data_IF_378232549040
#
_entry.id   IF_378232549040
#
_cell.length_a   1.000
_cell.length_b   1.000
_cell.length_c   1.000
_cell.angle_alpha   90.00
_cell.angle_beta   90.00
_cell.angle_gamma   90.00
#
_symmetry.space_group_name_H-M   'P 1'
#
loop_
_entity.id
_entity.type
_entity.pdbx_description
1 polymer ?
#
# COMPACT_ATOMS: atom_id res chain seq x y z
N UNK A 1 -11.97 22.79 -3.79
CA UNK A 1 -13.24 22.36 -3.21
C UNK A 1 -13.28 20.99 -2.30
N UNK A 2 -13.94 21.31 -1.72
CA UNK A 2 -14.30 19.76 -1.56
C UNK A 2 -14.76 18.42 -2.13
N UNK A 3 -13.94 17.63 -2.06
CA UNK A 3 -14.93 15.94 -2.72
C UNK A 3 -15.94 16.15 -1.94
N UNK A 4 -17.08 15.86 -2.96
CA UNK A 4 -18.46 15.16 -2.27
C UNK A 4 -18.45 13.84 -2.45
N UNK A 5 -18.41 12.98 -1.16
CA UNK A 5 -18.74 11.72 -0.64
C UNK A 5 -19.88 11.50 -0.33
N UNK A 6 -20.17 10.02 -0.37
CA UNK A 6 -21.09 9.30 0.22
C UNK A 6 -21.23 8.66 1.80
N UNK A 7 -20.28 9.41 2.20
CA UNK A 7 -19.89 8.96 3.60
C UNK A 7 -21.06 8.79 4.86
N UNK A 8 -22.28 9.46 4.91
CA UNK A 8 -23.17 9.02 5.52
C UNK A 8 -23.67 7.90 5.20
N UNK A 9 -23.84 7.00 4.11
CA UNK A 9 -24.20 5.93 4.09
C UNK A 9 -22.97 5.17 3.81
N UNK A 10 -21.89 5.05 4.78
CA UNK A 10 -20.63 4.03 4.34
C UNK A 10 -21.21 3.05 5.92
N UNK A 11 -21.58 1.89 5.81
CA UNK A 11 -20.97 1.16 6.87
C UNK A 11 -19.94 1.40 7.86
N UNK A 12 -19.79 1.58 9.54
CA UNK A 12 -18.44 1.62 10.08
C UNK A 12 -18.01 -0.38 10.28
N UNK A 13 -17.41 -1.03 10.15
CA UNK A 13 -17.05 -2.56 10.47
C UNK A 13 -16.13 -2.34 11.59
N UNK A 14 -15.84 -3.00 12.84
CA UNK A 14 -14.83 -3.47 13.42
C UNK A 14 -14.73 -4.84 12.43
N UNK A 15 -13.20 -5.05 12.09
CA UNK A 15 -11.98 -6.13 12.20
C UNK A 15 -10.75 -6.38 12.80
N UNK A 16 -10.43 -7.44 12.92
CA UNK A 16 -9.12 -7.76 13.80
C UNK A 16 -8.59 -8.69 13.14
N UNK A 17 -7.19 -8.69 13.39
CA UNK A 17 -6.29 -9.44 12.60
C UNK A 17 -5.29 -9.76 14.27
N UNK A 18 -4.17 -10.69 13.90
CA UNK A 18 -2.83 -10.52 14.78
C UNK A 18 -1.80 -10.18 13.98
N UNK A 19 -1.07 -9.75 14.84
CA UNK A 19 0.47 -9.48 14.07
C UNK A 19 1.17 -10.69 14.07
N UNK A 20 1.28 -11.10 12.53
CA UNK A 20 1.99 -12.16 11.63
C UNK A 20 3.34 -12.26 12.53
N UNK A 21 4.15 -13.82 12.63
CA UNK A 21 5.86 -13.62 12.32
C UNK A 21 6.22 -13.72 11.15
N UNK A 22 7.28 -13.31 10.48
CA UNK A 22 8.04 -13.15 9.76
C UNK A 22 7.85 -14.03 8.81
N UNK A 23 7.26 -14.03 7.22
CA UNK A 23 6.79 -15.66 6.89
C UNK A 23 8.35 -15.98 5.57
N UNK A 24 8.88 -16.89 6.39
CA UNK A 24 9.90 -18.11 5.30
C UNK A 24 9.54 -18.59 4.75
N UNK A 25 9.80 -19.21 3.23
CA UNK A 25 9.35 -19.90 2.61
C UNK A 25 10.28 -20.85 2.32
N UNK A 26 9.24 -22.40 2.69
CA UNK A 26 10.01 -23.42 2.52
C UNK A 26 10.55 -23.50 1.03
N UNK A 27 12.41 -23.74 0.74
CA UNK A 27 12.43 -23.55 -0.64
C UNK A 27 12.66 -22.89 -1.43
N UNK A 28 13.23 -21.10 -0.35
CA UNK A 28 13.70 -20.27 -0.53
C UNK A 28 15.01 -20.25 -1.62
N UNK A 29 15.52 -21.21 -2.06
CA UNK A 29 16.80 -20.93 -2.86
C UNK A 29 16.26 -20.50 -4.27
N UNK A 30 17.09 -19.44 -5.07
CA UNK A 30 16.55 -19.62 -6.42
C UNK A 30 17.93 -19.66 -7.05
N UNK A 31 18.32 -19.92 -8.16
CA UNK A 31 19.30 -19.85 -9.00
C UNK A 31 19.07 -18.75 -9.81
N UNK A 32 19.71 -17.28 -9.94
CA UNK A 32 19.61 -16.19 -10.89
C UNK A 32 19.84 -16.43 -12.51
N UNK A 33 19.73 -15.75 -13.48
CA UNK A 33 19.98 -16.19 -14.36
C UNK A 33 21.27 -16.47 -14.90
N UNK A 34 22.10 -15.35 -13.60
CA UNK A 34 23.67 -15.56 -13.95
C UNK A 34 24.05 -17.23 -13.54
N UNK A 35 23.38 -18.14 -12.58
CA UNK A 35 23.95 -19.16 -12.18
C UNK A 35 24.16 -19.32 -10.62
N UNK A 36 24.17 -18.18 -10.20
CA UNK A 36 24.12 -17.71 -9.10
C UNK A 36 23.27 -18.04 -7.90
N UNK A 37 23.18 -19.41 -6.98
CA UNK A 37 22.30 -20.02 -6.10
C UNK A 37 22.06 -19.00 -5.01
N UNK A 38 21.04 -18.19 -4.26
CA UNK A 38 20.90 -17.54 -3.72
C UNK A 38 19.89 -17.74 -2.34
N UNK A 39 19.81 -17.19 -0.97
CA UNK A 39 18.67 -17.90 -0.42
C UNK A 39 17.75 -16.70 -0.82
N UNK A 40 16.52 -16.58 -0.65
CA UNK A 40 15.46 -15.60 -0.58
C UNK A 40 15.14 -15.37 0.64
N UNK A 41 15.04 -14.17 1.28
CA UNK A 41 15.28 -13.44 2.87
C UNK A 41 13.63 -12.91 2.41
N UNK A 42 12.51 -12.99 3.13
CA UNK A 42 11.17 -12.24 2.69
C UNK A 42 11.44 -10.81 3.59
N UNK A 43 10.95 -10.17 3.08
CA UNK A 43 10.78 -8.55 3.68
C UNK A 43 9.26 -8.32 3.89
N UNK A 44 8.54 -9.24 3.75
CA UNK A 44 7.05 -9.47 4.15
C UNK A 44 6.77 -10.07 5.46
N UNK A 45 5.04 -9.38 5.92
CA UNK A 45 4.96 -9.56 7.33
C UNK A 45 5.79 -9.58 8.71
N UNK A 46 5.58 -9.79 9.67
CA UNK A 46 5.80 -9.58 10.60
C UNK A 46 6.21 -7.95 11.13
N UNK A 47 6.93 -7.57 12.39
CA UNK A 47 7.44 -6.22 13.22
C UNK A 47 8.51 -5.49 12.08
N UNK A 48 8.90 -4.62 12.03
CA UNK A 48 9.70 -3.70 11.43
C UNK A 48 10.15 -2.98 12.01
N UNK A 49 11.30 -2.98 12.55
CA UNK A 49 11.73 -1.76 13.95
C UNK A 49 12.46 -0.72 13.48
N UNK A 50 12.79 -0.63 12.26
CA UNK A 50 13.66 0.34 11.48
C UNK A 50 13.07 0.91 10.02
N UNK A 51 12.09 0.44 9.27
CA UNK A 51 11.36 0.31 8.25
C UNK A 51 9.84 0.38 8.40
N UNK A 52 9.59 2.29 8.17
CA UNK A 52 8.42 2.84 8.28
C UNK A 52 7.91 3.52 7.12
N UNK A 53 6.75 3.73 6.78
CA UNK A 53 6.35 4.64 6.10
C UNK A 53 7.09 6.20 5.08
N UNK A 54 7.15 6.28 4.33
CA UNK A 54 8.16 7.59 4.18
C UNK A 54 9.94 6.94 3.93
N UNK A 55 10.36 5.84 4.25
CA UNK A 55 11.32 5.29 3.82
C UNK A 55 11.65 4.99 2.19
N UNK A 56 13.08 5.38 1.71
CA UNK A 56 13.42 4.54 0.76
C UNK A 56 12.42 3.25 0.57
N UNK A 57 11.41 2.95 -1.25
CA UNK A 57 11.48 1.74 -1.33
C UNK A 57 12.32 0.11 -1.63
N UNK A 58 13.57 1.17 -1.95
CA UNK A 58 14.48 0.24 -3.07
C UNK A 58 15.75 -0.10 -1.57
N UNK A 59 16.74 -0.43 -2.25
CA UNK A 59 17.87 -0.79 -1.74
C UNK A 59 18.01 -0.51 -0.12
N UNK A 60 17.40 -2.02 0.00
CA UNK A 60 17.60 -2.26 1.65
C UNK A 60 18.16 -4.06 1.13
N UNK A 61 19.25 -4.35 1.70
CA UNK A 61 19.71 -5.17 1.85
C UNK A 61 19.75 -6.71 2.35
N UNK A 62 19.75 -8.10 1.83
CA UNK A 62 18.85 -8.92 2.39
C UNK A 62 17.50 -9.41 2.84
N UNK A 63 16.69 -8.54 1.71
CA UNK A 63 15.22 -8.81 2.08
C UNK A 63 14.66 -8.33 0.98
N UNK A 64 13.34 -9.63 0.96
CA UNK A 64 12.85 -9.19 -0.40
C UNK A 64 11.11 -8.94 -0.50
N UNK A 65 10.56 -7.96 -1.02
CA UNK A 65 9.64 -7.09 -0.66
C UNK A 65 9.18 -6.89 0.50
N UNK A 66 9.99 -5.90 0.95
CA UNK A 66 10.68 -4.96 2.37
C UNK A 66 9.35 -4.70 2.45
N UNK A 67 8.43 -4.62 3.53
CA UNK A 67 7.29 -3.93 3.75
C UNK A 67 7.33 -3.49 5.15
N UNK A 68 7.03 -2.06 4.97
CA UNK A 68 7.01 -1.28 6.05
C UNK A 68 6.13 -1.30 7.51
N UNK A 69 6.63 -1.47 8.87
CA UNK A 69 5.85 -1.22 10.01
C UNK A 69 5.75 -2.64 10.46
N UNK A 70 3.88 -3.13 10.49
CA UNK A 70 3.71 -4.04 11.32
C UNK A 70 2.57 -4.79 10.52
N UNK A 71 2.56 -5.92 10.33
CA UNK A 71 2.15 -6.97 9.30
C UNK A 71 0.93 -7.74 10.41
N UNK A 72 -0.61 -7.43 9.70
CA UNK A 72 -1.65 -8.55 10.49
C UNK A 72 -2.08 -9.50 9.61
N UNK A 73 -2.66 -10.48 10.19
CA UNK A 73 -4.03 -11.46 9.45
C UNK A 73 -4.97 -12.25 10.75
N UNK A 74 -5.64 -12.31 10.07
CA UNK A 74 -6.79 -13.68 10.90
C UNK A 74 -6.35 -15.14 10.52
N UNK A 75 -6.24 -15.73 11.53
CA UNK A 75 -5.78 -17.09 11.35
C UNK A 75 -6.65 -17.77 10.76
N UNK A 76 -8.06 -17.38 10.90
CA UNK A 76 -9.34 -18.03 10.73
C UNK A 76 -9.90 -17.45 8.72
N UNK A 77 -9.40 -18.11 7.72
CA UNK A 77 -9.43 -17.67 6.34
C UNK A 77 -10.94 -16.83 6.25
N UNK A 78 -11.52 -17.47 6.67
CA UNK A 78 -13.11 -16.20 6.24
C UNK A 78 -13.07 -14.70 6.71
N UNK A 79 -12.50 -14.87 7.87
CA UNK A 79 -11.50 -13.61 9.20
C UNK A 79 -11.27 -12.82 8.42
N UNK A 80 -9.79 -13.41 7.61
CA UNK A 80 -8.73 -12.82 7.00
C UNK A 80 -9.30 -12.22 5.58
N UNK A 81 -10.20 -12.68 4.84
CA UNK A 81 -10.81 -12.41 3.90
C UNK A 81 -11.58 -11.32 3.56
N UNK A 82 -12.66 -11.05 4.95
CA UNK A 82 -13.08 -9.63 5.80
C UNK A 82 -12.59 -9.03 6.27
N UNK A 83 -10.82 -8.96 6.96
CA UNK A 83 -10.06 -8.22 6.98
C UNK A 83 -9.40 -7.57 6.00
N UNK A 84 -9.39 -8.47 5.07
CA UNK A 84 -8.67 -7.62 3.83
C UNK A 84 -9.35 -6.66 2.83
N UNK A 85 -10.56 -7.64 2.90
CA UNK A 85 -11.85 -6.51 2.41
C UNK A 85 -12.25 -5.24 2.76
N UNK A 86 -12.62 -5.58 4.15
CA UNK A 86 -12.61 -4.27 4.69
C UNK A 86 -11.51 -2.67 5.18
N UNK A 87 -10.84 -3.02 5.56
CA UNK A 87 -9.44 -2.23 5.83
C UNK A 87 -9.10 -1.55 4.91
N UNK A 88 -9.43 -0.54 4.71
CA UNK A 88 -9.24 0.73 3.69
C UNK A 88 -7.67 1.29 4.56
N UNK A 89 -6.62 1.96 3.23
CA UNK A 89 -5.65 2.73 3.50
C UNK A 89 -6.07 3.79 4.15
N UNK A 90 -5.70 4.58 5.40
CA UNK A 90 -6.38 5.45 6.34
C UNK A 90 -7.28 5.18 7.36
N UNK A 91 -7.15 3.73 7.27
CA UNK A 91 -8.60 3.68 8.68
C UNK A 91 -7.69 3.91 10.24
N UNK A 92 -7.95 3.69 11.13
CA UNK A 92 -7.48 3.87 12.49
C UNK A 92 -7.43 2.49 12.82
N UNK A 93 -5.89 2.02 13.18
CA UNK A 93 -5.62 0.48 13.96
C UNK A 93 -5.84 0.70 15.70
N UNK A 94 -5.66 -0.24 16.24
CA UNK A 94 -5.95 -0.18 17.86
C UNK A 94 -5.05 -1.29 18.10
N UNK A 95 -4.33 -1.22 18.98
CA UNK A 95 -3.50 -2.47 19.77
C UNK A 95 -4.85 -3.06 20.97
N UNK A 96 -5.31 -3.88 20.61
CA UNK A 96 -6.18 -4.89 21.63
C UNK A 96 -5.54 -5.79 22.54
N UNK A 97 -4.42 -5.77 22.76
CA UNK A 97 -3.86 -6.61 23.50
C UNK A 97 -2.62 -6.76 23.63
N UNK A 98 -1.49 -7.51 24.60
CA UNK A 98 -0.31 -7.31 24.84
C UNK A 98 0.34 -5.67 25.86
N UNK A 99 1.46 -5.67 25.62
CA UNK A 99 2.05 -4.68 26.30
C UNK A 99 1.63 -3.12 25.84
N UNK A 100 1.38 -2.91 24.33
CA UNK A 100 0.98 -1.34 23.91
C UNK A 100 -0.41 -1.30 23.45
N UNK A 101 -1.04 -2.31 24.42
CA UNK A 101 -3.02 -2.00 24.21
C UNK A 101 -3.16 -0.95 24.68
N UNK A 102 -3.96 -0.38 23.59
CA UNK A 102 -4.63 1.41 23.86
C UNK A 102 -4.04 1.92 22.42
N UNK A 103 -2.47 1.48 22.39
CA UNK A 103 -2.25 2.41 21.21
C UNK A 103 -2.51 2.47 19.74
N UNK A 104 -2.32 3.48 19.09
CA UNK A 104 -2.92 3.51 17.86
C UNK A 104 -2.35 3.70 16.73
N UNK A 105 -2.77 2.98 15.54
CA UNK A 105 -1.64 3.20 14.14
C UNK A 105 -2.79 3.18 13.37
N UNK A 106 -2.31 2.73 12.22
CA UNK A 106 -2.93 3.47 10.99
C UNK A 106 -2.92 2.33 9.78
N UNK A 107 -4.04 2.12 8.75
CA UNK A 107 -3.64 1.16 7.58
C UNK A 107 -3.28 1.83 6.83
N UNK A 108 -2.26 1.21 6.13
CA UNK A 108 -1.11 2.07 5.49
C UNK A 108 -1.72 1.02 3.57
N UNK A 109 -1.21 -0.44 3.52
CA UNK A 109 -1.79 -1.19 2.64
C UNK A 109 -2.43 -2.34 2.72
N UNK A 110 -2.50 -2.98 1.48
CA UNK A 110 -2.91 -4.69 1.51
C UNK A 110 -2.07 -5.38 0.72
N UNK A 111 -1.34 -6.43 0.81
CA UNK A 111 -0.77 -7.16 0.30
C UNK A 111 -1.20 -8.93 -0.36
N UNK A 112 -1.78 -8.90 -1.63
CA UNK A 112 -2.33 -9.94 -2.61
C UNK A 112 -1.40 -11.18 -1.96
N UNK A 113 -1.88 -12.34 -2.64
CA UNK A 113 -0.81 -13.37 -2.59
C UNK A 113 -0.14 -14.25 -1.09
N UNK A 114 -0.47 -13.21 -0.01
CA UNK A 114 -0.23 -13.70 1.25
C UNK A 114 -1.52 -13.02 1.54
N UNK A 115 -2.17 -12.26 1.49
CA UNK A 115 -3.88 -11.93 2.01
C UNK A 115 -3.25 -11.48 3.25
N UNK A 116 -3.13 -9.92 3.50
CA UNK A 116 -2.26 -9.18 4.73
C UNK A 116 -2.56 -8.34 5.09
N UNK A 117 -2.90 -7.07 5.82
CA UNK A 117 -2.81 -5.62 6.32
C UNK A 117 -1.72 -4.91 6.74
N UNK A 118 -0.93 -4.06 6.15
CA UNK A 118 0.08 -3.47 6.63
C UNK A 118 -0.32 -1.89 7.31
N UNK A 119 0.49 -1.86 8.69
CA UNK A 119 0.29 -0.91 9.52
C UNK A 119 0.73 -0.23 10.37
N UNK A 120 1.18 0.99 9.95
CA UNK A 120 2.12 1.86 10.69
C UNK A 120 1.39 2.63 12.40
N UNK A 121 2.67 2.41 12.85
CA UNK A 121 2.54 2.64 14.26
C UNK A 121 3.81 3.69 14.78
N UNK A 122 3.88 4.10 15.68
CA UNK A 122 5.26 5.07 16.31
C UNK A 122 6.01 4.22 17.31
N UNK A 123 7.26 4.44 16.46
CA UNK A 123 8.57 3.99 16.56
C UNK A 123 8.50 3.42 18.11
N UNK A 124 8.27 4.06 19.32
CA UNK A 124 8.07 3.45 20.63
C UNK A 124 6.80 2.36 20.69
N UNK A 125 5.37 2.68 19.64
CA UNK A 125 4.64 1.26 20.12
C UNK A 125 5.23 0.24 19.45
N UNK A 126 6.18 0.20 18.09
CA UNK A 126 6.57 -0.83 17.68
C UNK A 126 7.28 -1.52 18.41
N UNK A 127 8.24 -0.93 19.45
CA UNK A 127 9.09 -1.51 20.23
C UNK A 127 8.66 -2.46 21.23
N UNK A 128 7.12 -2.27 21.72
CA UNK A 128 6.23 -2.94 22.53
C UNK A 128 4.95 -3.98 22.12
N UNK A 129 5.15 -4.01 20.48
CA UNK A 129 4.51 -5.14 19.86
C UNK A 129 5.55 -6.51 20.08
N UNK A 130 4.45 -7.32 19.90
CA UNK A 130 4.71 -8.94 19.95
C UNK A 130 3.87 -9.65 18.60
N UNK A 131 4.42 -10.71 18.55
CA UNK A 131 3.86 -11.54 17.77
C UNK A 131 2.32 -12.05 18.31
N UNK A 132 1.55 -12.15 17.65
CA UNK A 132 0.04 -12.85 18.17
C UNK A 132 -0.87 -11.59 19.20
N UNK A 133 0.02 -10.43 19.18
CA UNK A 133 -1.06 -9.16 19.20
C UNK A 133 -1.65 -8.85 18.43
N UNK A 134 -3.24 -8.57 19.17
CA UNK A 134 -4.23 -8.42 18.56
C UNK A 134 -4.64 -6.84 17.83
N UNK A 135 -4.69 -6.89 17.06
CA UNK A 135 -4.98 -5.21 16.29
C UNK A 135 -6.31 -5.58 15.69
N UNK A 136 -7.38 -4.36 16.05
CA UNK A 136 -8.68 -3.93 15.85
C UNK A 136 -8.50 -2.95 14.94
N UNK A 137 -9.56 -3.20 13.92
CA UNK A 137 -9.18 -1.58 12.84
C UNK A 137 -11.02 -0.93 12.72
N UNK A 138 -11.22 -0.42 12.85
CA UNK A 138 -12.27 0.27 12.61
C UNK A 138 -12.57 0.82 11.01
N UNK A 139 -12.97 -0.08 10.48
CA UNK A 139 -12.81 -0.21 9.08
C UNK A 139 -14.22 0.83 8.42
N UNK A 140 -13.64 1.46 7.34
CA UNK A 140 -14.44 2.40 6.91
C UNK A 140 -13.80 3.05 5.59
N UNK A 141 -14.88 2.49 4.81
CA UNK A 141 -14.68 3.02 3.31
C UNK A 141 -15.22 2.37 1.95
N UNK A 142 -15.31 0.95 2.15
CA UNK A 142 -16.18 0.01 1.17
C UNK A 142 -17.41 0.65 0.80
N UNK A 143 -17.47 0.86 -0.25
CA UNK A 143 -18.45 1.77 -0.44
C UNK A 143 -18.68 2.51 -1.24
N UNK A 144 -17.58 3.56 -0.95
CA UNK A 144 -17.23 4.95 -0.59
C UNK A 144 -17.36 5.46 -2.53
N UNK A 145 -18.17 6.27 -2.58
CA UNK A 145 -18.15 6.84 -4.51
C UNK A 145 -18.07 8.29 -4.32
N UNK A 146 -17.38 8.93 -5.07
CA UNK A 146 -17.51 10.24 -5.29
C UNK A 146 -18.78 10.84 -6.24
N UNK A 147 -19.24 11.38 -5.51
CA UNK A 147 -20.51 12.18 -6.27
C UNK A 147 -20.67 12.54 -7.21
N UNK A 148 -19.37 13.87 -7.47
CA UNK A 148 -19.35 14.96 -8.49
C UNK A 148 -18.31 14.14 -9.75
N UNK A 149 -17.74 12.79 -9.03
CA UNK A 149 -16.84 12.08 -10.44
C UNK A 149 -17.54 10.61 -10.53
N UNK A 150 -18.76 10.17 -10.77
CA UNK A 150 -19.41 8.76 -10.79
C UNK A 150 -18.35 7.49 -11.38
N UNK A 151 -17.40 8.00 -12.34
CA UNK A 151 -16.85 7.17 -12.95
C UNK A 151 -14.96 6.61 -12.32
N UNK A 152 -14.93 7.56 -11.13
CA UNK A 152 -13.81 7.32 -10.53
C UNK A 152 -14.18 6.83 -9.39
N UNK A 153 -13.84 5.24 -9.47
CA UNK A 153 -14.09 4.33 -8.08
C UNK A 153 -13.31 4.58 -6.83
N UNK A 154 -13.53 4.67 -6.23
CA UNK A 154 -12.47 4.75 -4.92
C UNK A 154 -12.61 3.07 -4.59
N UNK A 155 -11.27 2.42 -4.30
CA UNK A 155 -11.03 0.62 -3.61
C UNK A 155 -10.87 0.53 -2.27
N UNK A 156 -9.83 0.84 -2.64
CA UNK A 156 -8.79 0.46 -0.66
C UNK A 156 -9.08 1.67 0.17
N UNK A 157 -9.94 2.89 -0.20
CA UNK A 157 -9.34 4.51 0.18
C UNK A 157 -10.22 4.44 1.76
N UNK A 158 -9.71 5.41 2.72
CA UNK A 158 -10.72 5.87 3.78
C UNK A 158 -10.92 7.29 3.49
N UNK A 159 -12.30 7.74 3.43
CA UNK A 159 -12.62 9.11 3.08
C UNK A 159 -12.20 10.39 3.24
N UNK A 160 -11.70 9.88 5.00
CA UNK A 160 -10.25 10.88 5.61
C UNK A 160 -9.12 10.90 4.93
N UNK A 161 -8.58 9.76 4.07
CA UNK A 161 -7.46 9.65 3.64
C UNK A 161 -7.55 10.67 2.40
N UNK A 162 -8.61 10.30 1.68
CA UNK A 162 -9.04 11.30 0.35
C UNK A 162 -8.84 12.81 0.37
N UNK A 163 -9.39 12.99 1.67
CA UNK A 163 -9.32 14.90 1.97
C UNK A 163 -7.83 15.28 2.06
N UNK A 164 -7.08 14.33 3.09
CA UNK A 164 -5.67 14.54 2.74
C UNK A 164 -4.69 14.74 2.06
N UNK A 165 -5.36 13.81 0.77
CA UNK A 165 -4.50 13.54 -0.39
C UNK A 165 -4.26 15.21 -1.18
N UNK A 166 -5.00 16.09 -0.83
CA UNK A 166 -5.09 17.35 -1.60
C UNK A 166 -5.21 17.16 -3.11
N UNK A 167 -6.38 16.47 -3.02
CA UNK A 167 -7.54 16.04 -4.40
C UNK A 167 -7.78 17.30 -4.55
N UNK A 168 -7.68 17.75 -6.13
CA UNK A 168 -8.69 19.23 -6.81
C UNK A 168 -8.91 18.51 -8.10
N UNK A 169 -9.56 19.70 -8.88
CA UNK A 169 -10.45 19.44 -10.04
C UNK A 169 -9.89 20.59 -10.86
N UNK A 170 -9.95 19.97 -12.06
CA UNK A 170 -9.34 20.59 -13.35
C UNK A 170 -10.04 20.50 -14.34
N UNK A 171 -10.69 21.16 -15.02
CA UNK A 171 -11.67 21.06 -16.44
C UNK A 171 -12.43 19.35 -16.02
N UNK A 172 -12.86 19.49 -15.24
CA UNK A 172 -14.05 18.25 -15.08
C UNK A 172 -13.38 17.19 -14.73
N UNK A 173 -12.08 17.15 -15.31
CA UNK A 173 -11.47 15.55 -14.15
C UNK A 173 -11.39 15.89 -12.63
N UNK A 174 -10.85 14.74 -11.88
CA UNK A 174 -10.00 15.08 -10.99
C UNK A 174 -8.72 15.09 -10.55
N UNK A 175 -8.29 15.68 -10.10
CA UNK A 175 -6.57 16.18 -9.52
C UNK A 175 -5.99 15.57 -8.96
N UNK A 176 -4.82 14.34 -8.96
CA UNK A 176 -4.32 13.67 -7.92
C UNK A 176 -3.05 13.88 -7.61
N UNK A 177 -2.59 14.44 -6.69
CA UNK A 177 -1.16 14.62 -6.37
C UNK A 177 -0.44 13.33 -6.61
N UNK A 178 0.66 13.12 -6.77
CA UNK A 178 1.66 11.65 -7.00
C UNK A 178 3.06 12.04 -7.47
N UNK A 179 3.83 10.89 -6.94
CA UNK A 179 5.29 11.41 -7.07
C UNK A 179 5.86 10.83 -8.18
N UNK A 180 5.48 9.56 -8.42
CA UNK A 180 5.35 8.86 -9.87
C UNK A 180 4.32 8.69 -10.79
N UNK A 181 4.54 8.47 -12.31
CA UNK A 181 4.02 8.08 -12.96
C UNK A 181 4.63 6.41 -13.30
N UNK A 182 3.47 6.05 -13.54
CA UNK A 182 3.88 4.20 -14.05
C UNK A 182 3.73 4.03 -14.82
N UNK A 183 3.86 3.95 -15.98
CA UNK A 183 3.72 3.18 -17.74
C UNK A 183 2.95 1.75 -17.39
N UNK A 184 1.69 1.34 -17.82
CA UNK A 184 1.16 -0.25 -17.84
C UNK A 184 2.00 -1.20 -17.73
N UNK A 185 3.16 -1.02 -19.10
CA UNK A 185 3.82 -2.22 -19.66
C UNK A 185 4.98 -2.66 -18.07
N UNK A 186 4.96 -1.73 -17.38
CA UNK A 186 5.41 -2.33 -16.53
C UNK A 186 4.87 -2.66 -15.12
N UNK A 187 3.65 -2.70 -15.36
CA UNK A 187 2.87 -3.48 -14.31
C UNK A 187 2.52 -4.59 -14.54
N UNK A 188 2.81 -6.02 -13.81
CA UNK A 188 3.49 -7.43 -14.17
C UNK A 188 1.92 -8.47 -13.11
N UNK A 189 2.48 -8.63 -11.87
CA UNK A 189 1.55 -9.61 -11.10
C UNK A 189 0.96 -8.76 -9.95
N UNK A 190 0.38 -9.71 -8.67
CA UNK A 190 0.09 -9.03 -7.74
C UNK A 190 -1.83 -8.53 -7.44
N UNK A 191 -2.17 -9.42 -8.58
CA UNK A 191 -3.91 -9.49 -8.34
C UNK A 191 -4.45 -10.26 -6.91
N UNK A 192 -5.11 -9.59 -6.34
CA UNK A 192 -5.39 -10.30 -4.80
C UNK A 192 -6.25 -11.40 -5.05
N UNK A 193 -6.45 -12.67 -4.86
CA UNK A 193 -6.68 -13.74 -4.64
C UNK A 193 -8.25 -13.69 -5.06
N UNK A 194 -9.09 -12.84 -4.40
CA UNK A 194 -10.35 -13.02 -4.02
C UNK A 194 -10.84 -11.98 -5.33
N UNK A 195 -10.22 -10.42 -4.88
CA UNK A 195 -11.32 -9.44 -5.58
C UNK A 195 -9.89 -8.77 -5.79
N UNK A 196 -10.27 -7.59 -7.01
CA UNK A 196 -9.12 -6.39 -7.05
C UNK A 196 -9.01 -5.25 -5.67
N UNK A 197 -9.81 -5.61 -4.90
CA UNK A 197 -9.98 -5.11 -3.60
C UNK A 197 -9.33 -5.17 -2.79
N UNK A 198 -9.10 -6.45 -2.45
CA UNK A 198 -7.99 -6.96 -1.42
C UNK A 198 -6.63 -7.24 -1.85
N UNK A 199 -6.16 -6.74 -3.55
CA UNK A 199 -5.06 -7.22 -4.02
C UNK A 199 -3.98 -6.02 -4.25
N UNK A 200 -2.97 -6.02 -4.61
CA UNK A 200 -1.85 -4.84 -5.20
C UNK A 200 -1.61 -5.44 -6.57
N UNK A 201 -0.53 -4.61 -6.92
CA UNK A 201 0.01 -5.17 -8.35
C UNK A 201 1.71 -4.62 -7.91
N UNK A 202 2.85 -5.35 -9.07
CA UNK A 202 3.97 -5.27 -8.79
C UNK A 202 4.56 -4.74 -10.38
N UNK A 203 5.28 -3.88 -9.94
CA UNK A 203 6.18 -3.65 -11.17
C UNK A 203 6.75 -4.81 -11.45
N UNK A 204 7.26 -5.30 -12.99
CA UNK A 204 7.79 -6.06 -13.89
C UNK A 204 9.58 -5.52 -13.62
N UNK A 205 10.06 -5.43 -12.47
CA UNK A 205 10.94 -4.37 -13.23
C UNK A 205 11.87 -4.62 -11.87
N UNK A 206 13.18 -5.55 -12.08
CA UNK A 206 14.07 -5.55 -11.33
C UNK A 206 15.56 -5.27 -11.48
N UNK A 207 15.11 -4.54 -12.93
CA UNK A 207 16.79 -3.55 -13.00
C UNK A 207 16.89 -2.19 -12.69
N UNK A 208 17.93 -2.26 -12.09
CA UNK A 208 18.19 -1.08 -11.37
C UNK A 208 18.57 0.20 -12.64
N UNK A 209 19.33 -0.21 -13.69
CA UNK A 209 19.55 0.78 -14.75
C UNK A 209 18.11 1.03 -15.54
N UNK A 210 16.99 0.64 -15.61
CA UNK A 210 15.55 0.99 -15.93
C UNK A 210 14.75 1.83 -14.58
N UNK A 211 15.07 1.34 -13.97
CA UNK A 211 14.70 2.04 -12.35
C UNK A 211 15.20 3.67 -12.23
N UNK A 212 16.81 3.88 -12.43
CA UNK A 212 17.35 4.85 -12.84
C UNK A 212 16.75 5.90 -13.81
N UNK A 213 16.28 4.94 -15.25
CA UNK A 213 15.72 5.67 -16.24
C UNK A 213 14.63 6.20 -16.37
N UNK A 214 13.33 5.67 -15.51
CA UNK A 214 12.29 6.31 -15.46
C UNK A 214 12.38 7.05 -13.67
N UNK A 215 13.47 7.16 -13.64
CA UNK A 215 13.88 8.14 -11.83
C UNK A 215 12.80 7.29 -10.75
N UNK A 216 12.71 6.02 -10.92
CA UNK A 216 12.29 5.27 -9.87
C UNK A 216 13.29 5.10 -8.02
N UNK A 217 14.60 5.49 -8.72
CA UNK A 217 15.35 5.23 -7.81
C UNK A 217 14.82 6.45 -6.52
N UNK A 218 14.71 6.86 -6.27
CA UNK A 218 13.49 8.01 -5.74
C UNK A 218 12.33 7.34 -4.76
N UNK A 219 11.92 6.48 -4.70
CA UNK A 219 10.36 5.82 -4.59
C UNK A 219 10.54 5.66 -3.37
N UNK A 220 9.47 5.91 -2.45
CA UNK A 220 9.63 5.62 -1.00
C UNK A 220 8.51 4.86 -0.60
N UNK A 221 8.60 3.98 0.13
CA UNK A 221 7.24 3.29 1.04
C UNK A 221 6.11 4.32 1.47
N UNK A 222 4.92 4.05 0.60
CA UNK A 222 3.63 5.02 1.00
C UNK A 222 3.68 6.43 -0.15
N UNK A 223 4.23 6.19 -0.91
CA UNK A 223 4.34 7.50 -2.25
C UNK A 223 2.94 6.77 -2.94
N UNK A 224 2.39 7.91 -3.00
CA UNK A 224 0.79 7.67 -3.68
C UNK A 224 1.50 7.97 -5.15
N UNK A 225 1.48 7.23 -6.56
CA UNK A 225 1.76 7.27 -7.86
C UNK A 225 0.25 6.75 -8.56
N UNK A 226 0.78 7.37 -10.04
CA UNK A 226 -0.45 6.93 -11.09
C UNK A 226 0.40 5.79 -11.89
N UNK A 227 -1.12 4.95 -12.25
CA UNK A 227 -0.17 3.71 -13.25
C UNK A 227 -1.22 4.27 -14.39
N UNK A 228 -0.42 4.41 -15.53
CA UNK A 228 -0.91 5.04 -16.97
C UNK A 228 -1.51 3.90 -17.74
N UNK A 229 -2.99 4.22 -18.28
CA UNK A 229 -3.23 3.46 -19.29
C UNK A 229 -3.69 1.86 -18.82
N UNK A 230 -4.19 1.84 -17.56
CA UNK A 230 -4.34 0.63 -16.52
C UNK A 230 -5.85 0.66 -15.84
N UNK A 231 -6.87 0.19 -15.79
CA UNK A 231 -7.94 -0.05 -15.10
C UNK A 231 -8.04 -0.83 -14.16
N UNK A 232 -7.89 -0.78 -12.82
CA UNK A 232 -8.04 -1.83 -12.02
C UNK A 232 -9.62 -2.11 -11.41
N UNK A 233 -10.24 -1.41 -12.54
CA UNK A 233 -11.93 -1.40 -11.51
C UNK A 233 -12.21 -3.57 -11.61
N UNK A 234 -11.83 -4.41 -12.45
CA UNK A 234 -12.53 -5.23 -12.44
C UNK A 234 -10.76 -6.99 -12.01
N UNK A 235 -9.56 -6.08 -11.55
CA UNK A 235 -8.85 -6.63 -11.66
C UNK A 235 -7.55 -6.18 -12.67
N UNK A 236 -6.92 -7.15 -13.19
CA UNK A 236 -5.78 -6.25 -14.18
C UNK A 236 -6.00 -6.13 -15.51
N UNK A 237 -6.31 -4.55 -16.05
CA UNK A 237 -6.81 -4.51 -17.14
C UNK A 237 -5.78 -3.38 -17.91
N UNK A 238 -4.86 -3.44 -18.95
CA UNK A 238 -4.68 -2.40 -19.89
C UNK A 238 -5.71 -1.42 -20.67
N UNK A 239 -5.57 -0.73 -20.77
CA UNK A 239 -7.23 0.12 -21.06
C UNK A 239 -6.58 1.78 -21.47
N UNK A 240 -6.26 1.84 -23.10
CA UNK A 240 -5.42 3.57 -23.06
C UNK A 240 -6.46 4.26 -22.75
N UNK A 241 -6.06 5.57 -21.83
CA UNK A 241 -6.27 6.51 -21.15
C UNK A 241 -6.59 6.63 -19.75
N UNK A 242 -7.01 5.03 -19.38
CA UNK A 242 -7.05 5.07 -18.22
C UNK A 242 -6.10 5.16 -16.83
N UNK A 243 -6.56 5.38 -15.81
CA UNK A 243 -5.62 5.87 -14.59
C UNK A 243 -5.81 5.12 -13.85
N UNK A 244 -4.63 4.64 -12.87
CA UNK A 244 -5.18 3.57 -11.54
C UNK A 244 -3.93 5.03 -10.08
N UNK A 245 -4.59 5.12 -9.09
CA UNK A 245 -4.00 5.74 -8.41
C UNK A 245 -3.37 5.04 -7.56
N UNK A 246 -2.32 4.29 -6.98
CA UNK A 246 -2.30 4.00 -5.58
C UNK A 246 -1.13 4.64 -4.51
N UNK A 247 -1.01 3.68 -4.23
CA UNK A 247 0.03 4.09 -3.07
C UNK A 247 1.75 2.33 -2.91
N UNK A 248 2.52 2.63 -2.45
CA UNK A 248 3.83 1.91 -2.77
C UNK A 248 3.71 1.22 -1.46
N UNK A 249 3.56 -0.09 -1.46
CA UNK A 249 3.36 -0.92 -0.18
C UNK A 249 4.09 -1.35 0.27
N UNK A 250 5.30 -2.09 -0.69
CA UNK A 250 6.49 -3.00 -0.30
C UNK A 250 7.43 -2.56 -1.10
N UNK A 251 8.72 -2.58 -0.49
CA UNK A 251 10.45 -2.07 -1.78
C UNK A 251 10.22 -3.05 -2.91
N UNK A 252 11.58 -3.41 -3.61
CA UNK A 252 11.62 -4.42 -4.57
C UNK A 252 12.29 -5.50 -4.20
N UNK A 253 11.77 -6.60 -5.25
CA UNK A 253 11.78 -8.02 -4.98
C UNK A 253 13.07 -8.26 -5.92
N UNK A 254 13.20 -9.73 -6.21
CA UNK A 254 14.13 -10.52 -6.55
C UNK A 254 13.31 -11.38 -7.54
N UNK A 255 13.76 -11.63 -9.02
CA UNK A 255 13.02 -12.53 -9.87
C UNK A 255 11.83 -11.77 -10.57
N UNK A 256 12.30 -10.13 -10.64
CA UNK A 256 11.41 -9.81 -11.64
C UNK A 256 10.03 -9.05 -11.31
N UNK A 257 10.01 -9.52 -9.99
CA UNK A 257 9.08 -8.40 -9.09
C UNK A 257 9.90 -6.92 -8.82
N UNK A 258 9.23 -5.90 -8.84
CA UNK A 258 9.79 -5.20 -8.09
C UNK A 258 8.69 -4.31 -7.17
N UNK A 259 8.73 -2.84 -7.02
CA UNK A 259 7.78 -2.43 -5.56
C UNK A 259 6.49 -3.16 -5.82
N UNK A 260 5.59 -2.94 -4.78
CA UNK A 260 4.08 -3.16 -5.00
C UNK A 260 3.22 -2.13 -4.82
N UNK A 261 2.22 -2.04 -5.51
CA UNK A 261 1.21 -0.86 -5.88
C UNK A 261 -0.12 -1.29 -4.81
N UNK A 262 -0.71 -0.77 -3.69
CA UNK A 262 -2.20 -0.84 -3.01
C UNK A 262 -2.72 0.12 -4.05
N UNK A 263 -3.65 -0.44 -4.72
CA UNK A 263 -5.10 0.12 -5.33
C UNK A 263 -5.66 1.43 -4.57
N UNK A 264 -5.85 2.82 -4.88
CA UNK A 264 -6.79 3.70 -3.98
C UNK A 264 -7.97 4.33 -4.90
N UNK A 265 -7.55 4.53 -6.33
CA UNK A 265 -8.79 5.05 -7.14
C UNK A 265 -8.14 4.32 -8.58
N UNK A 266 -9.14 4.34 -9.19
CA UNK A 266 -9.58 3.75 -10.44
C UNK A 266 -10.50 4.57 -11.24
N UNK A 267 -10.00 5.14 -12.59
CA UNK A 267 -11.08 5.44 -13.75
C UNK A 267 -10.73 4.93 -15.07
N UNK A 268 -11.55 3.45 -15.63
CA UNK A 268 -11.33 3.58 -17.28
C UNK A 268 -11.94 4.09 -18.12
N UNK A 269 -12.49 5.47 -17.77
CA UNK A 269 -13.24 6.85 -18.21
C UNK A 269 -12.13 7.78 -18.82
N UNK A 270 -10.71 8.18 -17.76
CA UNK A 270 -9.31 8.76 -18.07
C UNK A 270 -9.89 9.92 -16.56
N UNK A 271 -10.73 10.03 -16.25
CA UNK A 271 -11.19 11.52 -15.74
C UNK A 271 -10.08 11.60 -14.03
N UNK A 272 -9.00 10.86 -14.29
CA UNK A 272 -8.01 10.97 -13.16
C UNK A 272 -6.92 11.89 -13.99
N UNK A 273 -6.67 12.94 -13.75
CA UNK A 273 -5.17 13.70 -14.01
C UNK A 273 -4.23 13.49 -13.14
N UNK A 274 -2.93 13.22 -13.26
CA UNK A 274 -2.10 12.74 -12.14
C UNK A 274 -1.37 14.22 -12.20
N UNK A 275 -0.93 14.79 -10.95
CA UNK A 275 -0.30 16.09 -10.83
C UNK A 275 1.38 15.49 -10.49
N UNK A 276 2.57 15.53 -10.79
CA UNK A 276 3.97 15.32 -9.67
C UNK A 276 3.34 16.40 -8.77
N UNK A 277 3.85 15.82 -7.51
CA UNK A 277 4.09 16.43 -6.02
C UNK A 277 5.34 15.72 -5.48
N UNK A 278 6.58 16.08 -5.52
CA UNK A 278 7.09 15.12 -4.49
C UNK A 278 6.57 14.82 -3.08
N UNK A 279 5.52 15.24 -2.30
CA UNK A 279 5.41 15.46 -1.07
C UNK A 279 4.15 14.78 -1.32
N UNK A 280 3.66 13.90 -2.48
CA UNK A 280 2.89 13.28 -2.23
C UNK A 280 2.89 11.67 -1.50
N UNK A 281 3.24 11.87 -0.29
CA UNK A 281 3.32 10.07 0.28
C UNK A 281 2.65 10.31 1.38
N UNK A 282 1.86 9.05 2.04
CA UNK A 282 1.06 9.19 3.17
C UNK A 282 2.04 9.22 4.06
N UNK A 283 2.79 9.21 4.68
CA UNK A 283 3.46 9.82 5.93
C UNK A 283 3.48 11.25 5.73
N UNK A 284 3.52 12.18 4.93
CA UNK A 284 4.00 13.33 4.97
C UNK A 284 2.65 13.45 4.52
N UNK A 285 1.65 13.20 4.63
CA UNK A 285 -0.22 13.78 4.11
C UNK A 285 -1.10 13.56 5.52
N UNK A 286 -0.07 12.43 6.31
CA UNK A 286 -0.97 12.05 7.79
C UNK A 286 -0.06 12.70 8.77
N UNK A 287 1.19 13.34 8.44
CA UNK A 287 2.24 13.86 9.52
C UNK A 287 2.60 12.83 10.41
N UNK A 288 3.15 11.44 10.46
CA UNK A 288 3.02 10.46 10.99
C UNK A 288 4.58 10.46 11.51
N UNK A 289 5.18 11.06 10.73
CA UNK A 289 6.98 11.51 11.26
C UNK A 289 7.14 12.65 11.27
N UNK A 290 6.30 13.19 12.30
CA UNK A 290 6.27 14.58 12.47
C UNK A 290 7.55 14.55 13.91
N UNK A 291 8.42 15.69 14.32
CA UNK A 291 9.36 15.37 15.39
C UNK A 291 10.57 14.01 15.01
N UNK A 292 10.20 13.66 14.27
CA UNK A 292 11.85 12.79 13.87
C UNK A 292 13.06 13.29 13.49
N UNK A 293 14.38 13.22 14.16
CA UNK A 293 15.44 13.26 13.41
C UNK A 293 15.62 12.53 12.05
N UNK A 294 16.06 13.27 11.41
CA UNK A 294 16.21 12.36 10.00
C UNK A 294 17.55 11.27 10.54
N UNK A 295 17.60 10.28 10.53
CA UNK A 295 18.26 9.52 11.30
C UNK A 295 19.95 9.97 9.66
N UNK A 296 20.70 9.69 9.61
CA UNK A 296 21.79 10.16 9.16
C UNK A 296 21.99 8.50 8.43
N UNK A 297 21.59 7.90 7.75
CA UNK A 297 22.13 6.76 7.03
C UNK A 297 23.78 6.77 6.88
N UNK A 298 24.62 6.03 7.70
CA UNK A 298 26.17 5.98 7.56
C UNK A 298 26.53 5.33 6.54
#
# INVERSE_FOLDING_TARGET
MALKMNEDKLAKILVMGEISHSMGHPGSFHVWPDGVPQVLLRGWAGIKLNVRVGDPALGWEGTDHLEPGVTIRNPDHSSNLSLNLHACVGNEAIVASGDAKGEKGTVVAKHSGIEHVILDFAPEVIENLLFGDKIKIKAFGVGLRLLDFPDVKPMSADPGLLKKMKIGTKQGKLTVPVTHLIPAQLIGSGVGEVSAYTGDVDFQLSDPATFEEYGYSSLRLGDFVAILDYDHSYGYAYRQGAVTIGIILHGDGTAGHGPGVTTLLTSGAGNIVPVIDPNANFATRLGLRKGEKKSKRR
#
